data_IF_456980272108
#
_entry.id   IF_456980272108
#
_cell.length_a   1.000
_cell.length_b   1.000
_cell.length_c   1.000
_cell.angle_alpha   90.00
_cell.angle_beta   90.00
_cell.angle_gamma   90.00
#
_symmetry.space_group_name_H-M   'P 1'
#
loop_
_entity.id
_entity.type
_entity.pdbx_description
1 polymer ?
#
# COMPACT_ATOMS: atom_id res chain seq x y z
N UNK A 1 22.71 2.24 1.01
CA UNK A 1 21.87 2.36 1.30
C UNK A 1 21.46 2.31 -0.73
N UNK A 2 21.03 1.48 -1.31
CA UNK A 2 20.53 1.72 -2.95
C UNK A 2 19.33 2.13 -3.50
N UNK A 3 19.19 3.29 -3.60
CA UNK A 3 18.01 4.19 -4.28
C UNK A 3 17.25 3.69 -5.37
N UNK A 4 16.17 3.56 -5.56
CA UNK A 4 15.47 2.77 -6.42
C UNK A 4 15.49 4.04 -7.54
N UNK A 5 16.58 4.06 -9.33
CA UNK A 5 16.11 5.33 -9.60
C UNK A 5 14.47 4.77 -10.60
N UNK A 6 14.14 5.94 -11.26
CA UNK A 6 12.70 6.02 -11.95
C UNK A 6 13.38 5.34 -13.79
N UNK A 7 13.34 3.52 -13.19
CA UNK A 7 12.91 2.99 -14.73
C UNK A 7 13.58 1.72 -14.75
N UNK A 8 12.70 0.96 -15.07
CA UNK A 8 12.21 -0.88 -14.94
C UNK A 8 12.10 -1.42 -13.86
N UNK A 9 11.56 -1.26 -12.73
CA UNK A 9 11.00 -2.63 -12.35
C UNK A 9 10.28 -3.69 -12.69
N UNK A 10 12.07 -4.41 -13.41
CA UNK A 10 11.32 -5.89 -14.23
C UNK A 10 12.32 -6.64 -13.14
N UNK A 11 11.98 -6.92 -12.09
CA UNK A 11 11.98 -7.94 -11.14
C UNK A 11 11.13 -8.86 -10.49
N UNK A 12 11.69 -10.74 -10.70
CA UNK A 12 10.65 -11.70 -10.29
C UNK A 12 9.34 -11.53 -8.94
N UNK A 13 10.44 -10.64 -8.26
CA UNK A 13 9.56 -10.08 -6.97
C UNK A 13 10.73 -8.93 -6.30
N UNK A 14 10.16 -7.63 -5.86
CA UNK A 14 10.32 -6.60 -5.12
C UNK A 14 9.93 -6.64 -3.89
N UNK A 15 10.81 -6.64 -2.87
CA UNK A 15 10.76 -6.23 -1.01
C UNK A 15 10.92 -5.14 -1.10
N UNK A 16 9.60 -4.47 -0.45
CA UNK A 16 9.98 -3.17 0.19
C UNK A 16 9.83 -2.70 1.36
N UNK A 17 10.77 -2.24 1.89
CA UNK A 17 10.84 -2.02 3.33
C UNK A 17 9.77 -0.35 3.94
N UNK A 18 9.18 -0.80 4.67
CA UNK A 18 8.00 0.41 5.16
C UNK A 18 8.32 1.54 5.77
N UNK A 19 9.46 1.16 6.82
CA UNK A 19 10.04 2.48 7.92
C UNK A 19 10.41 3.87 6.88
N UNK A 20 10.04 4.33 8.10
CA UNK A 20 9.72 5.76 7.71
C UNK A 20 9.32 6.33 6.66
N UNK A 21 8.05 5.77 5.91
CA UNK A 21 8.05 6.01 4.35
C UNK A 21 6.31 6.72 4.67
N UNK A 22 5.86 7.87 4.06
CA UNK A 22 4.72 8.29 4.03
C UNK A 22 3.95 7.23 3.60
N UNK A 23 2.62 6.92 4.59
CA UNK A 23 1.66 5.90 3.78
C UNK A 23 1.01 5.96 2.85
N UNK A 24 0.76 7.67 2.29
CA UNK A 24 -0.01 7.95 0.82
C UNK A 24 0.95 7.70 0.10
N UNK A 25 2.09 8.13 -0.04
CA UNK A 25 3.58 8.42 -0.95
C UNK A 25 3.71 7.40 -1.73
N UNK A 26 3.85 5.80 -0.52
CA UNK A 26 4.27 5.03 -0.89
C UNK A 26 3.25 3.88 -1.17
N UNK A 27 1.88 4.00 -1.13
CA UNK A 27 0.66 3.55 -1.59
C UNK A 27 0.29 3.56 -2.87
N UNK A 28 0.77 5.31 -3.49
CA UNK A 28 0.76 5.46 -4.67
C UNK A 28 1.28 5.08 -5.61
N UNK A 29 2.58 4.98 -5.48
CA UNK A 29 4.07 4.40 -6.16
C UNK A 29 3.59 2.92 -6.01
N UNK A 30 3.19 2.06 -5.25
CA UNK A 30 3.50 0.64 -4.99
C UNK A 30 1.58 0.21 -5.88
N UNK A 31 0.77 1.22 -5.81
CA UNK A 31 -0.30 1.02 -6.47
C UNK A 31 -0.06 0.54 -8.42
N UNK A 32 0.36 1.78 -8.74
CA UNK A 32 1.24 1.87 -9.89
C UNK A 32 2.22 0.80 -10.20
N UNK A 33 3.10 0.39 -9.50
CA UNK A 33 4.08 -0.83 -9.46
C UNK A 33 3.03 -2.21 -9.80
N UNK A 34 2.10 -2.37 -9.21
CA UNK A 34 1.21 -3.84 -9.08
C UNK A 34 0.33 -3.35 -10.20
N UNK A 35 -0.09 -2.38 -11.36
CA UNK A 35 -0.90 -2.10 -11.85
C UNK A 35 0.01 -2.65 -13.45
N UNK A 36 1.51 -2.07 -13.25
CA UNK A 36 2.58 -2.54 -14.48
C UNK A 36 2.85 -4.19 -14.26
N UNK A 37 2.59 -4.66 -13.79
CA UNK A 37 2.54 -6.03 -13.33
C UNK A 37 4.00 -6.97 -12.50
N UNK A 38 4.13 -5.73 -11.71
CA UNK A 38 4.80 -6.13 -10.98
C UNK A 38 4.72 -6.87 -9.31
N UNK A 39 4.93 -8.01 -9.22
CA UNK A 39 5.34 -8.73 -7.49
C UNK A 39 5.52 -7.81 -6.75
N UNK A 40 4.54 -6.94 -5.82
CA UNK A 40 5.78 -6.32 -4.59
C UNK A 40 5.48 -7.10 -3.31
N UNK A 41 6.14 -7.16 -1.97
CA UNK A 41 5.74 -7.73 -1.08
C UNK A 41 6.23 -5.76 -0.33
N UNK A 42 5.72 -5.69 0.72
CA UNK A 42 5.99 -4.57 2.01
C UNK A 42 5.67 -5.46 3.01
N UNK A 43 6.78 -4.63 3.53
CA UNK A 43 7.61 -5.28 5.02
C UNK A 43 7.69 -3.92 5.86
N UNK A 44 7.21 -4.47 7.28
CA UNK A 44 7.74 -3.46 8.56
C UNK A 44 6.15 -2.62 7.96
N UNK A 45 5.62 -2.70 7.96
CA UNK A 45 4.23 -1.79 7.91
C UNK A 45 3.65 -1.20 9.18
N UNK A 46 4.54 -1.73 10.39
CA UNK A 46 4.42 -1.08 11.92
C UNK A 46 5.08 0.59 11.75
N UNK A 47 6.18 0.48 11.25
CA UNK A 47 6.94 1.47 11.00
C UNK A 47 6.87 2.94 9.84
N UNK A 48 5.66 2.61 9.18
CA UNK A 48 4.88 3.31 8.45
C UNK A 48 4.83 4.69 8.73
N UNK A 49 5.37 6.18 8.29
CA UNK A 49 4.39 7.51 9.14
C UNK A 49 3.46 8.27 8.30
N UNK A 50 2.63 8.82 9.45
CA UNK A 50 2.09 9.71 9.16
C UNK A 50 2.05 10.98 9.34
N UNK A 51 1.18 12.11 8.18
CA UNK A 51 2.23 13.09 8.68
C UNK A 51 1.22 13.71 9.67
N UNK A 52 1.32 14.90 10.38
CA UNK A 52 0.82 15.80 11.08
C UNK A 52 0.63 14.58 12.72
N UNK A 53 0.09 15.65 13.39
CA UNK A 53 0.26 15.18 14.92
C UNK A 53 -0.54 14.05 15.13
N UNK A 54 -0.55 13.15 16.62
CA UNK A 54 -1.00 11.98 17.15
C UNK A 54 -2.70 12.34 17.12
N UNK A 55 -3.22 13.70 17.52
CA UNK A 55 -4.29 13.43 17.58
C UNK A 55 -5.46 14.03 16.71
N UNK A 56 -4.72 14.62 15.78
CA UNK A 56 -5.26 14.58 14.46
C UNK A 56 -5.84 12.86 13.06
N UNK A 57 -4.80 12.45 13.90
CA UNK A 57 -4.89 10.67 13.15
C UNK A 57 -5.73 10.46 14.00
N UNK A 58 -5.42 10.54 15.06
CA UNK A 58 -6.52 9.65 16.37
C UNK A 58 -7.77 9.68 15.87
N UNK A 59 -7.80 11.38 16.10
CA UNK A 59 -9.52 11.58 15.30
C UNK A 59 -9.97 11.07 14.29
N UNK A 60 -8.92 11.16 13.11
CA UNK A 60 -9.48 10.70 11.74
C UNK A 60 -10.18 9.39 12.07
N UNK A 61 -9.51 8.46 12.46
CA UNK A 61 -9.44 6.95 13.15
C UNK A 61 -10.76 6.63 13.51
N UNK A 62 -10.61 7.04 14.22
CA UNK A 62 -12.02 7.45 15.30
C UNK A 62 -13.34 7.33 14.21
N UNK A 63 -13.12 8.49 13.42
CA UNK A 63 -14.35 8.75 12.61
C UNK A 63 -14.71 7.51 11.50
N UNK A 64 -13.71 6.61 11.13
CA UNK A 64 -14.04 5.53 10.61
C UNK A 64 -14.74 4.29 11.37
N UNK A 65 -14.33 4.58 12.91
CA UNK A 65 -14.56 3.17 14.02
C UNK A 65 -15.69 3.66 13.98
N UNK A 66 -16.82 4.99 13.75
CA UNK A 66 -18.04 4.76 14.32
C UNK A 66 -18.63 4.51 12.65
N UNK A 67 -18.07 4.19 11.52
CA UNK A 67 -18.68 3.99 10.15
C UNK A 67 -19.22 2.06 10.35
N UNK A 68 -20.94 2.35 11.27
CA UNK A 68 -20.89 1.02 10.60
C UNK A 68 -22.28 0.61 9.79
N UNK A 69 -22.91 -0.26 9.47
CA UNK A 69 -24.15 -0.43 8.87
C UNK A 69 -25.28 -0.57 10.11
N UNK A 70 -26.05 0.29 9.83
CA UNK A 70 -27.14 0.08 11.13
C UNK A 70 -27.84 -1.05 10.72
N UNK A 71 -28.13 -1.57 9.97
CA UNK A 71 -29.51 -2.55 10.05
C UNK A 71 -28.19 -3.97 10.31
N UNK A 72 -27.22 -4.54 9.72
CA UNK A 72 -26.41 -5.43 9.94
C UNK A 72 -25.04 -5.12 9.98
N UNK A 73 -24.03 -4.74 11.02
CA UNK A 73 -22.73 -4.38 10.77
C UNK A 73 -21.59 -5.20 9.94
N UNK A 74 -22.31 -6.34 9.88
CA UNK A 74 -21.17 -7.22 9.45
C UNK A 74 -21.38 -7.02 8.34
N UNK A 75 -21.61 -6.81 7.60
CA UNK A 75 -22.39 -6.15 6.15
C UNK A 75 -21.30 -5.10 5.40
N UNK A 76 -21.12 -4.39 6.43
CA UNK A 76 -20.89 -2.88 6.78
C UNK A 76 -19.60 -2.86 6.08
N UNK A 77 -18.80 -1.72 6.24
CA UNK A 77 -17.44 -1.24 6.44
C UNK A 77 -16.65 -2.14 7.47
N UNK A 78 -16.19 -3.18 7.05
CA UNK A 78 -15.11 -3.61 8.05
C UNK A 78 -13.87 -2.84 8.32
N UNK A 79 -13.62 -2.39 9.75
CA UNK A 79 -12.40 -1.88 10.37
C UNK A 79 -10.91 -2.55 10.48
N UNK A 80 -10.32 -2.75 10.04
CA UNK A 80 -9.22 -3.11 10.56
C UNK A 80 -7.95 -2.99 11.34
N UNK A 81 -8.00 -3.06 12.04
CA UNK A 81 -6.46 -2.79 13.40
C UNK A 81 -5.41 -2.58 13.37
N UNK A 82 -5.31 -3.83 12.60
CA UNK A 82 -3.55 -4.47 12.01
C UNK A 82 -2.99 -3.16 10.89
N UNK A 83 -1.81 -2.70 11.37
CA UNK A 83 -0.99 -1.71 10.60
C UNK A 83 -0.72 -2.40 8.80
N UNK A 84 -1.06 -3.68 8.81
CA UNK A 84 -0.71 -4.01 7.61
C UNK A 84 -1.88 -3.61 6.77
N UNK A 85 -3.25 -4.27 7.12
CA UNK A 85 -4.22 -4.05 6.67
C UNK A 85 -4.68 -2.75 6.35
N UNK A 86 -4.62 -2.13 7.31
CA UNK A 86 -4.31 -0.53 6.96
C UNK A 86 -3.69 -0.31 5.53
N UNK A 87 -2.59 -0.15 5.54
CA UNK A 87 -1.90 -0.10 4.34
C UNK A 87 -2.49 -0.85 3.40
N UNK A 88 -3.14 -2.34 3.26
CA UNK A 88 -3.63 -3.00 2.44
C UNK A 88 -4.69 -2.42 1.79
N UNK A 89 -5.65 -1.47 2.64
CA UNK A 89 -7.06 -0.85 2.57
C UNK A 89 -6.74 0.16 1.62
N UNK A 90 -5.61 1.40 2.53
CA UNK A 90 -5.39 2.24 1.54
C UNK A 90 -5.00 2.00 0.09
N UNK A 91 -4.26 0.74 -0.59
CA UNK A 91 -2.96 0.52 -1.45
C UNK A 91 -4.70 -0.05 -2.29
N UNK A 92 -5.54 -0.79 -2.02
CA UNK A 92 -6.91 -1.47 -2.15
C UNK A 92 -7.83 -0.02 -2.82
N UNK A 93 -7.72 0.58 -1.95
CA UNK A 93 -8.16 2.45 -2.39
C UNK A 93 -8.13 3.12 -3.71
N UNK A 94 -6.81 2.93 -3.73
CA UNK A 94 -6.17 3.45 -5.19
C UNK A 94 -6.12 2.40 -6.32
N UNK A 95 -6.23 1.07 -6.52
CA UNK A 95 -6.72 0.26 -7.28
C UNK A 95 -8.14 -0.12 -7.89
N UNK A 96 -8.96 0.20 -9.05
CA UNK A 96 -10.07 -0.44 -9.34
C UNK A 96 -9.68 -1.52 -9.45
N UNK A 97 -10.60 -2.05 -8.32
CA UNK A 97 -10.19 -3.73 -7.78
C UNK A 97 -12.43 -4.11 -7.90
N UNK A 98 -13.14 -3.41 -8.15
CA UNK A 98 -14.75 -3.87 -8.42
C UNK A 98 -15.33 -3.60 -9.99
N UNK A 99 -14.65 -3.07 -11.10
CA UNK A 99 -15.27 -3.18 -12.13
C UNK A 99 -14.75 -4.26 -12.70
N UNK A 100 -15.32 -4.70 -13.63
CA UNK A 100 -14.84 -6.00 -14.54
C UNK A 100 -14.57 -5.10 -16.09
N UNK A 101 -15.22 -3.97 -16.12
CA UNK A 101 -14.94 -2.56 -17.47
C UNK A 101 -13.59 -2.41 -16.99
N UNK A 102 -12.64 -1.67 -15.64
CA UNK A 102 -11.79 -1.56 -15.10
C UNK A 102 -10.38 -2.54 -15.69
N UNK A 103 -11.05 -3.97 -15.96
CA UNK A 103 -10.47 -4.88 -16.24
C UNK A 103 -10.08 -4.98 -17.73
N UNK A 104 -11.08 -4.85 -18.05
CA UNK A 104 -10.86 -4.89 -19.75
C UNK A 104 -10.19 -3.32 -20.00
N UNK A 105 -10.57 -2.29 -20.00
CA UNK A 105 -10.19 -1.01 -20.29
C UNK A 105 -8.63 -1.31 -19.50
N UNK A 106 -8.03 -1.58 -18.54
CA UNK A 106 -6.64 -1.58 -18.16
C UNK A 106 -6.16 -2.88 -19.69
N UNK A 107 -6.84 -3.50 -19.80
CA UNK A 107 -6.10 -4.44 -20.67
C UNK A 107 -5.52 -4.05 -22.59
N UNK A 108 -6.73 -3.10 -22.69
CA UNK A 108 -6.56 -2.52 -23.44
C UNK A 108 -5.42 -1.25 -23.47
N UNK A 109 -5.20 -0.39 -22.92
CA UNK A 109 -4.04 -0.03 -22.46
C UNK A 109 -2.27 -0.68 -21.98
N UNK A 110 -2.69 -2.02 -22.06
CA UNK A 110 -1.54 -2.64 -22.13
C UNK A 110 -1.14 -2.92 -20.09
N UNK A 111 -2.14 -1.77 -19.33
CA UNK A 111 -1.94 -2.47 -17.77
C UNK A 111 -3.09 -3.81 -17.60
N UNK A 112 -2.67 -4.29 -16.28
CA UNK A 112 -3.57 -5.61 -15.66
C UNK A 112 -4.54 -5.34 -14.98
N UNK A 113 -5.43 -6.13 -14.97
CA UNK A 113 -6.75 -6.19 -14.10
C UNK A 113 -6.60 -5.90 -12.89
N UNK A 114 -7.50 -4.96 -12.20
CA UNK A 114 -7.03 -4.55 -11.40
C UNK A 114 -7.04 -5.64 -9.89
N UNK A 115 -8.32 -6.46 -9.60
CA UNK A 115 -8.17 -7.60 -9.01
C UNK A 115 -6.92 -8.67 -9.16
N UNK A 116 -6.63 -8.60 -10.35
CA UNK A 116 -5.52 -9.87 -10.40
C UNK A 116 -4.01 -9.08 -10.00
N UNK A 117 -3.61 -7.23 -10.56
CA UNK A 117 -2.95 -6.47 -9.74
C UNK A 117 -2.55 -6.58 -8.37
N UNK A 118 -3.96 -6.26 -7.83
CA UNK A 118 -3.93 -6.83 -6.18
C UNK A 118 -3.62 -8.04 -5.57
N UNK A 119 -4.10 -8.87 -5.78
CA UNK A 119 -3.27 -10.19 -5.99
C UNK A 119 -1.52 -10.58 -5.92
N UNK A 120 -0.91 -9.40 -6.49
CA UNK A 120 0.31 -9.61 -6.48
C UNK A 120 1.18 -8.75 -5.31
N UNK A 121 -0.04 -8.34 -4.19
CA UNK A 121 0.50 -7.73 -3.33
C UNK A 121 1.00 -8.68 -2.25
N UNK A 122 1.56 -8.44 -1.21
CA UNK A 122 1.53 -8.86 0.26
C UNK A 122 1.89 -7.81 0.83
N UNK A 123 1.26 -8.40 1.46
CA UNK A 123 1.80 -7.24 3.37
C UNK A 123 1.74 -7.62 4.50
N UNK A 124 3.17 -7.51 5.13
CA UNK A 124 3.26 -8.03 6.22
C UNK A 124 3.78 -6.92 7.46
N UNK A 125 3.65 -7.37 8.67
CA UNK A 125 4.06 -6.48 10.32
C UNK A 125 5.14 -7.79 10.66
N UNK A 126 6.36 -6.53 10.73
CA UNK A 126 7.75 -7.11 11.01
C UNK A 126 8.45 -7.73 9.77
N UNK A 127 9.44 -8.54 10.09
CA UNK A 127 9.85 -9.34 8.77
C UNK A 127 9.94 -10.67 8.78
N UNK A 128 9.10 -11.13 7.76
CA UNK A 128 8.73 -12.63 8.59
C UNK A 128 10.02 -13.42 7.49
N UNK A 129 10.53 -14.73 7.64
CA UNK A 129 10.95 -15.86 7.04
C UNK A 129 10.10 -16.19 5.77
N UNK A 130 10.68 -16.24 4.70
CA UNK A 130 12.34 -16.22 3.92
C UNK A 130 12.40 -14.52 3.90
N UNK A 131 11.98 -13.50 3.85
CA UNK A 131 11.95 -12.07 3.41
C UNK A 131 13.46 -11.34 4.13
N UNK A 132 13.37 -11.95 5.23
CA UNK A 132 14.96 -11.41 6.11
C UNK A 132 15.78 -11.56 5.04
N UNK A 133 16.29 -12.67 4.62
CA UNK A 133 17.62 -12.87 3.69
C UNK A 133 17.50 -12.01 2.60
N UNK A 134 16.15 -11.79 1.86
CA UNK A 134 15.85 -11.29 0.49
C UNK A 134 16.01 -9.84 0.63
N UNK A 135 17.21 -9.51 -0.19
CA UNK A 135 17.77 -7.61 0.01
C UNK A 135 16.32 -6.87 -0.19
N UNK A 136 16.07 -5.76 0.54
CA UNK A 136 14.83 -4.99 1.04
C UNK A 136 15.17 -3.72 -0.02
N UNK A 137 14.50 -3.36 -0.57
CA UNK A 137 14.41 -1.94 -1.26
C UNK A 137 14.02 -0.86 -0.45
N UNK A 138 14.57 0.69 -0.79
CA UNK A 138 13.59 1.42 -0.49
C UNK A 138 13.23 2.32 -1.44
N UNK A 139 12.14 3.48 -1.40
CA UNK A 139 11.52 4.01 -2.09
C UNK A 139 11.81 5.53 -1.69
N UNK A 140 13.21 6.15 -2.63
CA UNK A 140 13.21 7.89 -2.07
C UNK A 140 12.27 8.68 -1.71
N UNK A 141 11.61 8.36 -3.31
CA UNK A 141 9.96 9.72 -3.29
C UNK A 141 9.18 9.53 -2.02
N UNK A 142 9.37 8.49 -1.26
CA UNK A 142 8.34 8.16 -0.55
C UNK A 142 8.87 8.50 1.25
N UNK A 143 10.15 8.22 1.37
CA UNK A 143 10.51 8.50 2.40
C UNK A 143 10.13 10.00 3.36
N UNK A 144 9.99 10.28 4.61
CA UNK A 144 9.37 11.23 5.21
C UNK A 144 10.40 11.95 5.35
N UNK A 145 11.59 11.70 5.50
CA UNK A 145 13.09 13.01 5.13
C UNK A 145 12.91 14.13 4.68
N UNK A 146 11.88 13.64 3.21
CA UNK A 146 11.73 14.73 2.04
C UNK A 146 10.06 15.67 2.11
N UNK A 147 9.60 15.44 3.18
CA UNK A 147 8.96 16.06 3.12
C UNK A 147 9.31 17.85 3.58
N UNK A 148 8.97 18.68 2.81
CA UNK A 148 9.44 19.94 3.67
C UNK A 148 9.04 20.82 4.57
N UNK A 149 9.57 20.95 5.68
CA UNK A 149 8.49 21.74 6.50
C UNK A 149 8.08 22.86 6.00
N UNK A 150 6.41 22.97 6.13
CA UNK A 150 5.61 23.55 5.79
C UNK A 150 4.92 24.38 7.23
#
# INVERSE_FOLDING_TARGET
>A
MKLLQRSSICAKRVVVDARHHMLGRLASIIAKELLNRQRVVVVRCEEICLSGGLVRQKMKNMRFLWKHMNTKPSHGPIDFRAPCKIFWRTVRGMIPHKTKRGALEAAAFGHSTGAAAFARLKVFEGVPPPYNKVKRMVIPDALKVFETPG
#
